data_IF_142161447114
#
_entry.id   IF_142161447114
#
_cell.length_a   1.000
_cell.length_b   1.000
_cell.length_c   1.000
_cell.angle_alpha   90.00
_cell.angle_beta   90.00
_cell.angle_gamma   90.00
#
_symmetry.space_group_name_H-M   'P 1'
#
loop_
_entity.id
_entity.type
_entity.pdbx_description
1 polymer ?
#
# COMPACT_ATOMS: atom_id res chain seq x y z
N UNK A 1 8.61 13.06 19.27
CA UNK A 1 7.66 12.22 19.90
C UNK A 1 7.49 11.77 18.58
N UNK A 2 6.91 10.31 18.59
CA UNK A 2 6.40 9.89 17.69
C UNK A 2 4.84 9.63 17.39
N UNK A 3 4.27 10.47 16.90
CA UNK A 3 3.02 11.03 17.00
C UNK A 3 2.10 9.68 16.15
N UNK A 4 2.90 9.20 15.32
CA UNK A 4 1.95 7.88 14.86
C UNK A 4 2.10 6.64 15.18
N UNK A 5 2.75 6.81 16.09
CA UNK A 5 1.97 5.35 17.17
C UNK A 5 0.90 5.64 17.87
N UNK A 6 0.08 6.73 17.86
CA UNK A 6 -0.70 6.69 18.70
C UNK A 6 -1.66 7.17 17.70
N UNK A 7 -1.07 7.32 16.17
CA UNK A 7 -1.88 7.95 15.33
C UNK A 7 -3.44 6.99 14.79
N UNK A 8 -4.52 6.80 15.40
CA UNK A 8 -5.22 5.50 14.40
C UNK A 8 -5.77 5.61 13.41
N UNK A 9 -5.69 6.67 12.74
CA UNK A 9 -6.33 6.69 11.49
C UNK A 9 -4.93 6.50 10.37
N UNK A 10 -4.15 6.88 10.85
CA UNK A 10 -2.64 6.49 9.38
C UNK A 10 -1.73 5.42 10.33
N UNK A 11 -2.21 3.66 9.91
CA UNK A 11 -1.71 2.68 10.84
C UNK A 11 0.09 2.47 10.00
N UNK A 12 -0.33 2.14 8.41
CA UNK A 12 1.19 2.32 7.41
C UNK A 12 0.84 3.15 5.94
N UNK A 13 1.52 3.14 5.62
CA UNK A 13 2.06 3.93 4.21
C UNK A 13 2.89 3.13 3.67
N UNK A 14 2.89 2.44 2.67
CA UNK A 14 4.55 1.95 1.70
C UNK A 14 4.40 2.58 0.07
N UNK A 15 5.16 2.99 -0.07
CA UNK A 15 5.42 3.76 -1.38
C UNK A 15 5.95 2.61 -2.40
N UNK A 16 5.68 1.81 -3.36
CA UNK A 16 7.04 1.37 -3.99
C UNK A 16 6.94 1.84 -5.35
N UNK A 17 7.60 1.42 -6.33
CA UNK A 17 8.00 2.30 -7.65
C UNK A 17 8.85 0.88 -8.19
N UNK A 18 8.35 0.77 -9.71
CA UNK A 18 9.53 0.60 -10.50
C UNK A 18 9.23 1.14 -11.94
N UNK A 19 10.70 1.30 -12.37
CA UNK A 19 10.87 1.95 -13.20
C UNK A 19 12.08 1.51 -14.62
N UNK A 20 11.70 1.08 -15.60
CA UNK A 20 12.72 0.27 -16.15
C UNK A 20 12.01 1.03 -17.65
N UNK A 21 13.51 2.20 -17.94
CA UNK A 21 13.68 2.85 -19.01
C UNK A 21 13.65 2.03 -20.38
N UNK A 22 14.20 1.10 -20.29
CA UNK A 22 14.75 0.52 -21.58
C UNK A 22 13.20 -0.38 -22.46
N UNK A 23 12.46 -0.39 -21.24
CA UNK A 23 10.65 -1.32 -21.51
C UNK A 23 9.62 0.51 -21.26
N UNK A 24 10.25 1.65 -21.53
CA UNK A 24 9.56 2.72 -21.10
C UNK A 24 7.98 2.26 -20.31
N UNK A 25 8.91 1.77 -19.05
CA UNK A 25 8.16 1.55 -17.46
C UNK A 25 8.36 2.60 -16.54
N UNK A 26 6.99 3.12 -15.88
CA UNK A 26 7.41 4.16 -14.82
C UNK A 26 6.16 3.60 -13.88
N UNK A 27 6.17 2.76 -13.31
CA UNK A 27 4.69 2.00 -12.43
C UNK A 27 5.09 2.74 -10.88
N UNK A 28 3.66 2.73 -10.17
CA UNK A 28 3.72 3.07 -8.62
C UNK A 28 2.70 2.16 -8.09
N UNK A 29 3.30 1.43 -6.90
CA UNK A 29 2.52 0.69 -5.84
C UNK A 29 2.28 1.20 -4.56
N UNK A 30 0.88 2.03 -4.61
CA UNK A 30 0.84 1.88 -2.95
C UNK A 30 -0.17 1.22 -1.88
N UNK A 31 0.26 0.96 -0.54
CA UNK A 31 -0.42 0.09 0.13
C UNK A 31 -0.58 0.54 1.70
N UNK A 32 -2.15 0.94 1.31
CA UNK A 32 -1.42 1.07 3.43
C UNK A 32 -2.93 0.53 4.37
N UNK A 33 -3.05 1.05 5.26
CA UNK A 33 -3.84 0.17 6.04
C UNK A 33 -4.87 1.54 6.61
N UNK A 34 -6.12 1.75 6.69
CA UNK A 34 -7.20 2.73 7.41
C UNK A 34 -7.86 2.27 8.06
N UNK A 35 -8.51 2.85 9.01
CA UNK A 35 -9.73 2.16 10.42
C UNK A 35 -10.88 3.17 8.74
N UNK A 36 -11.67 2.23 8.65
CA UNK A 36 -13.29 2.76 8.63
C UNK A 36 -14.33 3.40 9.51
N UNK A 37 -15.26 3.90 8.85
CA UNK A 37 -16.45 3.89 9.81
C UNK A 37 -17.02 2.98 11.09
N UNK A 38 -16.83 1.95 9.99
CA UNK A 38 -17.67 0.70 11.15
C UNK A 38 -16.98 -0.29 11.37
N UNK A 39 -15.43 0.54 12.17
CA UNK A 39 -14.58 -0.47 13.17
C UNK A 39 -13.83 -1.79 12.80
N UNK A 40 -14.11 -1.95 11.74
CA UNK A 40 -13.28 -2.68 10.49
C UNK A 40 -11.62 -1.50 9.90
N UNK A 41 -11.10 -2.50 9.28
CA UNK A 41 -9.77 -1.95 8.19
C UNK A 41 -9.85 -1.87 6.81
N UNK A 42 -9.32 -0.72 6.46
CA UNK A 42 -9.25 -1.39 4.73
C UNK A 42 -7.64 -1.54 4.46
N UNK A 43 -7.28 -2.47 3.97
CA UNK A 43 -5.94 -2.62 3.00
C UNK A 43 -6.53 -2.13 2.04
N UNK A 44 -5.36 -0.88 1.85
CA UNK A 44 -6.07 0.23 0.77
C UNK A 44 -4.93 -0.17 -0.52
N UNK A 45 -5.04 -0.62 -1.72
CA UNK A 45 -4.14 -0.89 -2.79
C UNK A 45 -4.53 0.09 -4.02
N UNK A 46 -3.59 1.27 -4.30
CA UNK A 46 -3.49 1.90 -5.36
C UNK A 46 -2.01 2.04 -6.35
N UNK A 47 -2.75 1.42 -7.96
CA UNK A 47 -1.75 1.37 -8.66
C UNK A 47 -1.98 1.60 -9.93
N UNK A 48 -0.98 2.44 -10.42
CA UNK A 48 -0.76 2.57 -12.09
C UNK A 48 0.89 3.03 -12.66
N UNK A 49 0.51 4.17 -13.66
CA UNK A 49 1.67 4.75 -14.18
C UNK A 49 2.12 6.10 -13.40
N UNK A 50 2.73 6.13 -12.81
CA UNK A 50 3.67 7.10 -12.01
C UNK A 50 3.05 8.67 -13.15
N UNK A 51 2.46 9.92 -12.26
CA UNK A 51 2.11 10.50 -13.06
C UNK A 51 0.31 10.64 -13.05
N UNK A 52 0.00 9.40 -12.99
CA UNK A 52 -1.33 9.21 -13.28
C UNK A 52 -2.46 8.71 -11.90
N UNK A 53 -3.81 8.83 -11.66
CA UNK A 53 -4.14 8.60 -10.15
C UNK A 53 -4.18 7.31 -10.46
N UNK A 54 -4.08 6.55 -11.04
CA UNK A 54 -4.19 4.98 -10.93
C UNK A 54 -5.75 4.56 -10.57
N UNK A 55 -5.46 3.15 -10.43
CA UNK A 55 -6.56 2.60 -9.81
C UNK A 55 -6.52 2.21 -8.56
N UNK A 56 -7.89 1.62 -8.01
CA UNK A 56 -7.79 1.87 -6.36
C UNK A 56 -8.86 0.70 -6.02
N UNK A 57 -8.50 -0.60 -5.22
CA UNK A 57 -9.00 -1.07 -4.78
C UNK A 57 -8.97 -1.23 -3.19
N UNK A 58 -10.12 -1.50 -2.73
CA UNK A 58 -10.23 -1.75 -1.02
C UNK A 58 -10.88 -3.22 -0.19
N UNK A 59 -9.58 -3.92 0.22
CA UNK A 59 -10.46 -5.54 1.49
C UNK A 59 -10.53 -4.78 2.58
N UNK A 60 -11.41 -5.25 3.06
CA UNK A 60 -11.90 -5.34 4.28
C UNK A 60 -11.41 -6.50 5.54
N UNK A 61 -11.04 -6.13 6.37
CA UNK A 61 -10.36 -6.51 7.74
C UNK A 61 -10.72 -6.03 9.07
N UNK A 62 -11.23 -7.55 9.69
CA UNK A 62 -11.78 -7.09 10.92
C UNK A 62 -10.55 -6.21 11.95
N UNK A 63 -9.65 -6.81 11.54
CA UNK A 63 -8.32 -6.30 12.62
C UNK A 63 -7.46 -5.77 11.88
N UNK A 64 -6.49 -5.01 12.50
CA UNK A 64 -5.24 -4.12 12.17
C UNK A 64 -4.25 -5.48 11.40
N UNK A 65 -3.77 -6.74 12.17
CA UNK A 65 -3.33 -7.38 12.30
C UNK A 65 -3.62 -8.08 11.39
N UNK A 66 -4.40 -8.50 10.68
CA UNK A 66 -5.08 -9.55 9.84
C UNK A 66 -4.83 -8.41 8.46
N UNK A 67 -5.14 -7.45 8.60
CA UNK A 67 -4.83 -6.56 7.53
C UNK A 67 -3.33 -6.61 7.18
N UNK A 68 -2.59 -6.79 7.97
CA UNK A 68 -1.02 -6.43 8.03
C UNK A 68 -0.63 -7.62 7.19
N UNK A 69 -1.30 -8.96 7.72
CA UNK A 69 -0.85 -9.98 7.09
C UNK A 69 -0.87 -9.79 5.76
N UNK A 70 -2.16 -9.04 5.01
CA UNK A 70 -2.37 -9.06 3.55
C UNK A 70 -1.17 -8.15 3.10
N UNK A 71 -1.07 -7.03 3.94
CA UNK A 71 -0.50 -6.17 3.30
C UNK A 71 0.98 -6.51 2.90
N UNK A 72 1.64 -7.42 3.83
CA UNK A 72 2.90 -8.09 3.50
C UNK A 72 3.03 -9.18 2.63
N UNK A 73 1.81 -10.00 1.98
CA UNK A 73 2.12 -10.67 0.96
C UNK A 73 1.87 -9.58 -0.19
N UNK A 74 1.28 -8.95 -0.44
CA UNK A 74 1.12 -7.88 -1.40
C UNK A 74 2.66 -7.28 -1.87
N UNK A 75 3.08 -6.28 -0.54
CA UNK A 75 4.09 -6.18 -0.73
C UNK A 75 5.39 -7.13 -1.25
N UNK A 76 5.39 -8.24 -0.76
CA UNK A 76 6.58 -9.07 -1.05
C UNK A 76 5.85 -9.80 -2.46
N UNK A 77 4.95 -9.83 -3.05
CA UNK A 77 4.35 -10.15 -4.35
C UNK A 77 4.88 -8.86 -5.51
N UNK A 78 4.66 -7.93 -4.92
CA UNK A 78 5.29 -6.59 -5.74
C UNK A 78 6.91 -6.57 -5.91
N UNK A 79 7.57 -6.96 -4.71
CA UNK A 79 8.72 -7.05 -4.96
C UNK A 79 9.39 -7.57 -5.74
N UNK A 80 8.58 -9.13 -5.35
CA UNK A 80 9.20 -10.26 -6.66
C UNK A 80 8.76 -9.80 -8.41
N UNK A 81 7.86 -9.18 -8.36
CA UNK A 81 7.84 -8.19 -9.68
C UNK A 81 8.94 -6.82 -9.38
N UNK A 82 9.84 -6.84 -9.40
CA UNK A 82 10.70 -5.60 -9.40
C UNK A 82 10.45 -4.42 -8.87
N UNK A 83 9.43 -4.15 -8.12
CA UNK A 83 9.06 -2.98 -7.20
C UNK A 83 10.01 -2.77 -6.23
N UNK A 84 10.28 -1.51 -6.13
CA UNK A 84 11.46 -1.42 -4.84
C UNK A 84 10.57 -0.28 -3.96
N UNK A 85 10.53 -0.32 -2.76
CA UNK A 85 10.08 0.24 -1.77
C UNK A 85 11.04 1.87 -1.40
N UNK A 86 10.06 2.76 -1.79
CA UNK A 86 10.53 4.23 -1.73
C UNK A 86 10.57 4.30 -0.16
N UNK A 87 9.40 4.02 0.67
CA UNK A 87 9.54 4.85 1.98
C UNK A 87 9.16 3.78 3.14
#
# INVERSE_FOLDING_TARGET
MAPDANNPTLLQVLVLERVDRAKNMARFYVLSIEPTLFEDFALVRRWGRIGSVGRRRLDLHPTPPIAKVELVKWLNRKKCRGYTLRT
#
